data_IF_462440879482
#
_entry.id   IF_462440879482
#
_cell.length_a   1.000
_cell.length_b   1.000
_cell.length_c   1.000
_cell.angle_alpha   90.00
_cell.angle_beta   90.00
_cell.angle_gamma   90.00
#
_symmetry.space_group_name_H-M   'P 1'
#
loop_
_entity.id
_entity.type
_entity.pdbx_description
1 polymer ?
#
# COMPACT_ATOMS: atom_id res chain seq x y z
N UNK A 1 -6.38 43.77 1.45
CA UNK A 1 -4.72 43.64 0.68
C UNK A 1 -3.89 43.64 1.61
N UNK A 2 -2.87 42.10 1.82
CA UNK A 2 -1.55 42.15 2.21
C UNK A 2 -1.09 42.65 3.52
N UNK A 3 -0.69 41.52 4.48
CA UNK A 3 0.87 40.99 3.95
C UNK A 3 0.53 39.64 4.63
N UNK A 4 0.57 38.43 4.29
CA UNK A 4 1.33 37.25 4.54
C UNK A 4 3.08 37.05 3.87
N UNK A 5 3.59 38.30 3.96
CA UNK A 5 5.28 37.64 3.49
C UNK A 5 6.00 37.60 4.70
N UNK A 6 5.71 36.98 5.44
CA UNK A 6 6.34 36.66 6.60
C UNK A 6 7.25 35.42 6.55
N UNK A 7 7.94 35.43 5.52
CA UNK A 7 8.71 34.24 4.83
C UNK A 7 10.00 34.05 6.14
N UNK A 8 9.84 33.29 7.15
CA UNK A 8 10.92 32.38 8.42
C UNK A 8 11.37 33.58 9.09
N UNK A 9 10.02 34.03 10.14
CA UNK A 9 10.17 34.37 11.19
C UNK A 9 11.19 33.59 12.71
N UNK A 10 11.36 32.67 12.12
CA UNK A 10 12.17 31.64 12.84
C UNK A 10 13.35 31.28 12.59
N UNK A 11 13.97 31.28 11.69
CA UNK A 11 15.37 31.24 10.88
C UNK A 11 15.40 30.03 10.56
N UNK A 12 14.29 29.05 10.17
CA UNK A 12 14.44 27.84 9.70
C UNK A 12 15.09 27.64 8.41
N UNK A 13 16.75 27.28 8.50
CA UNK A 13 16.79 27.23 6.99
C UNK A 13 16.50 26.12 6.22
N UNK A 14 15.61 26.81 5.36
CA UNK A 14 15.01 25.44 4.42
C UNK A 14 15.83 25.13 3.02
N UNK A 15 16.78 25.35 2.91
CA UNK A 15 17.96 25.17 2.32
C UNK A 15 18.84 24.16 2.14
N UNK A 16 18.98 23.26 3.52
CA UNK A 16 19.42 22.30 3.79
C UNK A 16 18.38 21.12 4.09
N UNK A 17 18.76 19.98 3.41
CA UNK A 17 18.27 18.45 3.64
C UNK A 17 17.48 18.09 4.74
N UNK A 18 16.76 19.17 5.83
CA UNK A 18 16.89 18.66 6.93
C UNK A 18 14.91 18.53 6.79
N UNK A 19 14.64 17.17 7.06
CA UNK A 19 12.89 16.87 7.15
C UNK A 19 12.26 17.41 8.23
N UNK A 20 12.03 18.63 7.86
CA UNK A 20 11.21 19.41 8.89
C UNK A 20 9.89 19.51 8.16
N UNK A 21 9.03 18.92 8.92
CA UNK A 21 7.74 19.04 8.41
C UNK A 21 6.65 19.85 9.29
N UNK A 22 5.87 20.17 9.17
CA UNK A 22 4.87 21.49 9.23
C UNK A 22 3.82 20.36 10.45
N UNK A 23 4.04 20.55 11.92
CA UNK A 23 3.26 19.53 12.53
C UNK A 23 1.84 19.90 12.89
N UNK A 24 1.07 21.11 12.31
CA UNK A 24 -0.42 21.68 13.01
C UNK A 24 -0.01 23.11 12.22
N UNK A 25 -0.96 23.61 11.10
CA UNK A 25 -0.87 25.10 10.34
C UNK A 25 -2.18 26.07 11.37
N UNK A 26 -2.53 25.32 12.54
CA UNK A 26 -3.65 25.95 13.16
C UNK A 26 -3.70 26.22 14.38
N UNK A 27 -2.33 25.47 15.02
CA UNK A 27 -2.44 25.55 16.55
C UNK A 27 -2.22 26.71 17.20
N UNK A 28 -3.49 27.33 17.95
CA UNK A 28 -3.39 28.34 18.74
C UNK A 28 -3.73 27.89 20.04
N UNK A 29 -2.88 27.97 21.07
CA UNK A 29 -3.19 28.21 22.40
C UNK A 29 -3.89 29.39 23.10
N UNK A 30 -4.62 30.14 23.70
CA UNK A 30 -4.76 31.36 24.54
C UNK A 30 -4.51 31.03 26.04
N UNK A 31 -4.70 31.73 26.69
CA UNK A 31 -3.81 32.09 28.30
C UNK A 31 -5.46 31.07 29.39
N UNK A 32 -6.54 30.92 28.49
CA UNK A 32 -7.33 29.89 29.25
C UNK A 32 -7.00 28.61 30.04
N UNK A 33 -6.67 28.43 30.72
CA UNK A 33 -6.67 27.19 31.91
C UNK A 33 -7.24 26.09 30.88
N UNK A 34 -6.70 25.18 30.27
CA UNK A 34 -7.35 24.00 29.53
C UNK A 34 -7.57 24.20 28.03
N UNK A 35 -7.35 25.03 27.24
CA UNK A 35 -7.47 25.37 25.85
C UNK A 35 -5.76 25.53 25.12
N UNK A 36 -5.69 24.25 25.88
CA UNK A 36 -4.69 23.17 25.23
C UNK A 36 -4.47 22.34 24.36
N UNK A 37 -4.15 22.28 22.61
CA UNK A 37 -3.99 21.37 22.15
C UNK A 37 -2.95 20.55 21.66
N UNK A 38 -2.75 19.13 22.63
CA UNK A 38 -1.68 18.51 22.96
C UNK A 38 -1.46 17.45 21.14
N UNK A 39 -0.70 18.11 20.42
CA UNK A 39 0.17 17.50 19.24
C UNK A 39 0.81 16.03 19.87
N UNK A 40 0.68 15.37 19.72
CA UNK A 40 1.61 14.11 20.03
C UNK A 40 2.78 13.96 18.29
N UNK A 41 3.56 13.85 18.61
CA UNK A 41 4.26 13.50 17.21
C UNK A 41 5.38 11.99 17.66
N UNK A 42 4.73 10.87 16.57
CA UNK A 42 5.82 9.77 17.00
C UNK A 42 6.70 10.03 15.90
N UNK A 43 7.98 9.80 16.54
CA UNK A 43 9.60 9.98 16.05
C UNK A 43 9.91 8.73 15.78
N UNK A 44 9.16 7.76 16.58
CA UNK A 44 9.83 6.20 16.18
C UNK A 44 9.78 5.68 14.35
N UNK A 45 11.37 5.21 13.95
CA UNK A 45 11.71 4.30 12.65
C UNK A 45 10.51 3.70 12.69
N UNK A 46 9.96 3.51 11.51
CA UNK A 46 9.26 2.40 10.85
C UNK A 46 10.19 1.18 10.79
N UNK A 47 11.05 1.49 10.22
CA UNK A 47 12.06 -0.11 10.24
C UNK A 47 13.58 0.79 10.49
N UNK A 48 13.58 0.01 12.05
CA UNK A 48 14.57 0.31 12.93
C UNK A 48 15.93 0.26 12.24
N UNK A 49 16.71 -0.57 11.19
CA UNK A 49 17.90 -0.37 10.77
C UNK A 49 17.58 0.80 9.59
N UNK A 50 16.82 1.79 9.18
CA UNK A 50 17.13 2.86 8.52
C UNK A 50 16.16 4.21 9.46
N UNK A 51 16.83 5.02 8.52
CA UNK A 51 15.66 6.27 8.86
C UNK A 51 15.08 6.51 8.29
N UNK A 52 13.47 7.31 8.65
CA UNK A 52 12.16 7.37 8.07
C UNK A 52 11.79 8.00 6.55
N UNK A 53 13.30 9.11 6.40
CA UNK A 53 13.66 8.84 5.01
C UNK A 53 13.51 8.08 4.31
N UNK A 54 14.69 6.93 4.45
CA UNK A 54 14.93 6.21 3.79
C UNK A 54 14.50 5.10 3.29
N UNK A 55 13.65 5.02 4.41
CA UNK A 55 12.41 4.02 4.57
C UNK A 55 11.38 4.32 3.23
N UNK A 56 10.86 5.60 3.33
CA UNK A 56 9.84 6.63 2.37
C UNK A 56 10.32 6.53 1.14
N UNK A 57 12.20 7.00 0.65
CA UNK A 57 12.73 7.11 -0.51
C UNK A 57 12.51 5.59 -1.03
N UNK A 58 12.97 4.30 -0.46
CA UNK A 58 12.60 3.21 -1.12
C UNK A 58 11.25 2.40 -1.04
N UNK A 59 10.20 2.76 -0.36
CA UNK A 59 9.02 2.60 -0.48
C UNK A 59 8.14 2.82 -1.46
N UNK A 60 8.99 4.39 -1.80
CA UNK A 60 7.95 5.17 -2.96
C UNK A 60 8.36 4.76 -4.58
N UNK A 61 9.93 3.99 -4.58
CA UNK A 61 10.36 3.55 -5.69
C UNK A 61 9.77 2.19 -5.74
N UNK A 62 9.68 1.52 -4.73
CA UNK A 62 8.41 0.28 -4.85
C UNK A 62 7.36 0.65 -5.60
N UNK A 63 6.84 1.38 -4.94
CA UNK A 63 5.53 1.99 -5.42
C UNK A 63 5.46 1.89 -6.93
N UNK A 64 6.83 2.88 -7.40
CA UNK A 64 6.42 3.27 -8.85
C UNK A 64 6.94 2.36 -9.28
N UNK A 65 7.41 1.41 -9.06
CA UNK A 65 7.29 0.11 -10.02
C UNK A 65 6.18 -0.76 -10.13
N UNK A 66 5.33 -0.62 -8.35
CA UNK A 66 4.18 -1.89 -8.32
C UNK A 66 2.84 -1.13 -9.65
N UNK A 67 3.09 0.61 -9.79
CA UNK A 67 2.05 1.51 -10.88
C UNK A 67 2.95 0.59 -11.80
N UNK A 68 3.89 0.65 -12.26
CA UNK A 68 4.23 -0.17 -13.83
C UNK A 68 3.80 -1.28 -14.45
N UNK A 69 4.24 -1.79 -13.55
CA UNK A 69 3.46 -3.45 -13.53
C UNK A 69 2.04 -3.38 -13.38
N UNK A 70 1.17 -3.12 -12.96
CA UNK A 70 -0.26 -2.89 -13.00
C UNK A 70 -0.08 -2.36 -14.16
N UNK A 71 0.53 -1.49 -14.68
CA UNK A 71 -0.10 -0.88 -16.04
C UNK A 71 -0.19 -1.74 -17.29
N UNK A 72 1.38 -2.54 -17.11
CA UNK A 72 1.55 -3.88 -17.76
C UNK A 72 0.48 -4.33 -18.11
N UNK A 73 -0.29 -5.13 -17.07
CA UNK A 73 -1.22 -5.98 -17.05
C UNK A 73 -2.65 -5.42 -17.36
N UNK A 74 -2.63 -4.12 -17.43
CA UNK A 74 -3.65 -3.01 -17.70
C UNK A 74 -4.10 -3.52 -19.35
N UNK A 75 -2.68 -3.15 -19.80
CA UNK A 75 -2.22 -3.36 -21.77
C UNK A 75 -3.06 -4.47 -22.07
N UNK A 76 -2.52 -5.69 -21.49
CA UNK A 76 -2.67 -7.21 -21.59
C UNK A 76 -4.06 -7.18 -21.59
N UNK A 77 -4.73 -6.93 -20.37
CA UNK A 77 -6.29 -7.14 -20.52
C UNK A 77 -6.84 -6.48 -21.72
N UNK A 78 -6.49 -5.32 -21.89
CA UNK A 78 -7.06 -4.82 -22.77
C UNK A 78 -6.59 -5.01 -24.16
N UNK A 79 -5.48 -6.04 -24.67
CA UNK A 79 -5.03 -6.83 -26.05
C UNK A 79 -5.86 -7.88 -25.79
N UNK A 80 -5.86 -8.65 -24.81
CA UNK A 80 -6.40 -9.87 -24.70
C UNK A 80 -6.42 -10.97 -25.43
N UNK A 81 -5.13 -11.26 -25.92
CA UNK A 81 -4.76 -12.04 -26.91
C UNK A 81 -4.67 -13.57 -25.80
N UNK A 82 -4.04 -14.21 -26.84
CA UNK A 82 -4.24 -16.04 -26.39
C UNK A 82 -3.26 -15.87 -24.96
N UNK A 83 -2.44 -15.46 -25.13
CA UNK A 83 -1.47 -15.57 -23.70
C UNK A 83 -1.83 -14.44 -22.94
N UNK A 84 -2.89 -13.79 -23.01
CA UNK A 84 -3.13 -12.81 -22.30
C UNK A 84 -4.23 -14.12 -21.26
N UNK A 85 -4.94 -14.51 -21.67
CA UNK A 85 -5.79 -15.41 -21.46
C UNK A 85 -5.87 -15.99 -20.64
N UNK A 86 -4.68 -17.41 -21.06
CA UNK A 86 -3.20 -18.14 -19.73
C UNK A 86 -3.27 -17.87 -19.17
N UNK A 87 -2.24 -16.90 -19.06
CA UNK A 87 -2.06 -15.96 -17.86
C UNK A 87 -3.19 -15.87 -16.62
N UNK A 88 -4.70 -15.42 -17.11
CA UNK A 88 -5.65 -14.95 -16.29
C UNK A 88 -6.05 -16.58 -15.83
N UNK A 89 -5.80 -17.26 -16.99
CA UNK A 89 -6.65 -18.77 -16.81
C UNK A 89 -5.26 -19.23 -15.59
N UNK A 90 -4.25 -19.56 -15.73
CA UNK A 90 -2.93 -20.17 -14.50
C UNK A 90 -3.48 -19.38 -13.81
N UNK A 91 -3.62 -18.52 -13.32
CA UNK A 91 -4.15 -17.59 -11.70
C UNK A 91 -5.13 -17.96 -11.10
N UNK A 92 -6.54 -17.55 -12.11
CA UNK A 92 -8.07 -17.75 -11.40
C UNK A 92 -7.82 -18.90 -12.01
N UNK A 93 -7.55 -19.49 -12.43
CA UNK A 93 -8.79 -20.84 -13.29
C UNK A 93 -9.85 -20.50 -14.42
N UNK A 94 -10.15 -19.49 -14.45
CA UNK A 94 -11.32 -18.82 -15.26
C UNK A 94 -10.68 -17.42 -16.26
N UNK A 95 -10.72 -17.56 -17.74
CA UNK A 95 -10.29 -16.11 -18.58
C UNK A 95 -11.72 -15.74 -19.44
N UNK A 96 -13.00 -15.31 -18.85
CA UNK A 96 -13.70 -15.16 -19.51
C UNK A 96 -14.28 -13.74 -19.35
N UNK A 97 -15.28 -12.71 -19.92
CA UNK A 97 -15.38 -11.07 -20.06
C UNK A 97 -15.51 -11.14 -18.32
N UNK A 98 -16.23 -11.82 -17.79
CA UNK A 98 -16.57 -11.22 -16.33
C UNK A 98 -15.45 -11.46 -15.43
N UNK A 99 -14.12 -12.11 -15.41
CA UNK A 99 -13.02 -12.51 -15.11
C UNK A 99 -12.00 -10.83 -15.56
N UNK A 100 -11.74 -10.69 -16.83
CA UNK A 100 -11.51 -9.82 -17.69
C UNK A 100 -12.35 -8.16 -17.34
N UNK A 101 -13.35 -8.05 -16.94
CA UNK A 101 -14.11 -6.59 -16.30
C UNK A 101 -13.48 -6.88 -14.90
N UNK A 102 -13.36 -7.41 -14.49
CA UNK A 102 -13.54 -7.55 -12.76
C UNK A 102 -11.59 -7.10 -12.77
N UNK A 103 -10.90 -7.70 -13.46
CA UNK A 103 -9.65 -7.56 -13.41
C UNK A 103 -9.27 -6.23 -13.85
N UNK A 104 -9.65 -5.87 -14.92
CA UNK A 104 -9.42 -4.63 -15.30
C UNK A 104 -10.04 -3.22 -14.61
N UNK A 105 -11.33 -3.12 -14.25
CA UNK A 105 -11.65 -2.36 -13.36
C UNK A 105 -11.04 -2.38 -11.71
N UNK A 106 -10.90 -3.89 -11.38
CA UNK A 106 -9.68 -3.41 -9.92
C UNK A 106 -8.66 -2.93 -10.00
N UNK A 107 -7.79 -3.50 -11.22
CA UNK A 107 -6.65 -3.21 -11.15
C UNK A 107 -6.46 -1.59 -11.61
N UNK A 108 -7.03 -0.66 -12.20
CA UNK A 108 -7.29 0.22 -12.19
C UNK A 108 -7.72 0.81 -11.58
N UNK A 109 -8.14 0.28 -10.34
CA UNK A 109 -8.30 1.19 -9.07
C UNK A 109 -7.27 0.93 -8.53
N UNK A 110 -6.35 0.30 -8.54
CA UNK A 110 -5.53 -0.50 -7.17
C UNK A 110 -4.20 0.67 -8.16
N UNK A 111 -4.02 0.81 -9.39
CA UNK A 111 -3.31 2.03 -10.04
C UNK A 111 -3.64 3.34 -8.89
N UNK A 112 -4.54 3.86 -9.11
CA UNK A 112 -5.34 5.09 -9.07
C UNK A 112 -4.95 5.29 -7.58
N UNK A 113 -4.74 4.21 -6.42
CA UNK A 113 -4.70 4.17 -5.15
C UNK A 113 -3.26 4.06 -5.14
N UNK A 114 -2.13 3.59 -5.53
CA UNK A 114 -0.82 3.25 -5.52
C UNK A 114 -0.11 4.51 -6.04
N UNK A 115 -0.34 4.92 -6.77
CA UNK A 115 -0.59 6.68 -7.09
C UNK A 115 -0.48 7.60 -6.58
N UNK A 116 -1.66 7.44 -5.58
CA UNK A 116 -1.90 8.44 -4.72
C UNK A 116 -1.09 8.26 -3.13
N UNK A 117 -0.48 7.30 -2.78
CA UNK A 117 0.24 6.85 -1.76
C UNK A 117 1.59 8.08 -1.80
N UNK A 118 1.66 8.24 -0.78
CA UNK A 118 3.28 9.23 -0.23
C UNK A 118 3.77 8.88 0.52
N UNK A 119 4.69 9.28 1.64
CA UNK A 119 5.23 8.92 2.23
C UNK A 119 4.56 8.88 3.42
N UNK A 120 3.51 9.73 3.64
CA UNK A 120 2.66 9.74 5.11
C UNK A 120 1.67 8.76 5.02
N UNK A 121 1.11 7.82 4.16
CA UNK A 121 0.24 6.70 3.92
C UNK A 121 0.77 5.71 4.84
N UNK A 122 2.49 5.10 4.67
CA UNK A 122 2.95 4.34 5.73
C UNK A 122 2.96 4.48 7.25
N UNK A 123 2.80 3.66 7.89
CA UNK A 123 2.74 3.74 9.71
C UNK A 123 3.61 2.85 10.08
N UNK A 124 4.14 2.66 11.01
CA UNK A 124 4.77 1.83 11.82
C UNK A 124 3.44 1.22 12.64
N UNK A 125 3.50 -0.17 12.55
CA UNK A 125 2.44 -1.06 12.88
C UNK A 125 2.64 -1.01 14.43
N UNK A 126 1.86 -0.80 15.41
CA UNK A 126 2.41 -0.98 16.64
C UNK A 126 1.25 -1.67 17.56
N UNK A 127 1.46 -2.97 18.49
CA UNK A 127 0.42 -3.53 19.34
C UNK A 127 -0.59 -2.93 19.86
N UNK A 128 -0.47 -1.72 20.20
CA UNK A 128 -1.17 -0.69 21.48
C UNK A 128 -1.86 0.33 20.92
N UNK A 129 -1.19 0.59 19.64
CA UNK A 129 -2.29 1.62 19.03
C UNK A 129 -2.90 1.70 17.58
N UNK A 130 -3.29 0.29 17.82
CA UNK A 130 -4.87 -0.04 16.47
C UNK A 130 -4.73 1.13 16.00
N UNK A 131 -5.32 2.17 17.41
CA UNK A 131 -6.03 3.18 16.71
C UNK A 131 -5.71 4.16 14.72
N UNK A 132 -4.26 3.58 14.09
CA UNK A 132 -4.32 4.56 12.67
C UNK A 132 -4.61 3.63 12.04
N UNK A 133 -5.17 2.60 11.97
CA UNK A 133 -5.68 1.75 10.57
C UNK A 133 -7.17 1.86 10.92
N UNK A 134 -7.63 2.47 12.43
CA UNK A 134 -9.63 2.51 12.34
C UNK A 134 -10.34 1.23 12.42
N UNK A 135 -10.04 0.56 12.08
CA UNK A 135 -10.14 -1.17 12.41
C UNK A 135 -9.81 -2.44 13.40
N UNK A 136 -10.33 -2.82 14.03
CA UNK A 136 -9.61 -3.65 14.58
C UNK A 136 -8.58 -4.98 14.37
N UNK A 137 -7.53 -4.80 14.53
CA UNK A 137 -6.66 -6.17 13.73
C UNK A 137 -7.10 -7.14 13.85
N UNK A 138 -6.77 -8.37 12.90
CA UNK A 138 -7.32 -9.90 12.97
C UNK A 138 -5.98 -9.98 13.90
N UNK A 139 -6.73 -11.27 14.93
CA UNK A 139 -5.91 -11.45 15.30
C UNK A 139 -4.78 -12.15 14.81
N UNK A 140 -3.20 -11.67 15.30
CA UNK A 140 -1.86 -11.62 14.83
C UNK A 140 -1.55 -13.12 14.02
N UNK A 141 -1.64 -13.21 13.44
CA UNK A 141 -1.25 -14.09 12.65
C UNK A 141 0.22 -14.26 12.03
N UNK A 142 1.13 -15.32 12.45
CA UNK A 142 3.09 -14.88 12.48
C UNK A 142 3.11 -14.89 11.02
N UNK A 143 4.11 -13.93 10.54
CA UNK A 143 4.01 -13.72 9.07
C UNK A 143 3.96 -11.93 8.65
N UNK A 144 2.38 -11.86 9.27
CA UNK A 144 1.99 -10.62 8.83
C UNK A 144 2.97 -9.09 8.39
N UNK A 145 3.60 -9.34 7.23
CA UNK A 145 4.50 -7.77 6.95
C UNK A 145 3.89 -6.60 6.55
N UNK A 146 2.90 -6.87 6.46
CA UNK A 146 1.87 -5.30 6.25
C UNK A 146 0.50 -5.59 6.44
N UNK A 147 -0.85 -4.39 6.85
CA UNK A 147 -1.77 -4.22 6.92
C UNK A 147 -2.74 -3.20 6.44
N UNK A 148 -3.64 -3.41 6.05
CA UNK A 148 -4.67 -2.11 5.84
C UNK A 148 -6.14 -2.68 6.44
N UNK A 149 -6.69 -1.34 6.69
CA UNK A 149 -8.84 -1.46 6.93
C UNK A 149 -9.01 -1.35 5.61
N UNK A 150 -9.57 -1.73 5.22
CA UNK A 150 -10.37 -2.22 3.90
C UNK A 150 -10.99 -0.97 4.03
N UNK A 151 -12.00 -0.20 5.01
CA UNK A 151 -13.11 0.93 5.02
C UNK A 151 -12.25 1.93 4.68
N UNK A 152 -11.01 1.91 5.19
CA UNK A 152 -9.77 3.37 5.07
C UNK A 152 -9.55 3.75 3.80
N UNK A 153 -10.69 4.18 2.98
CA UNK A 153 -10.82 4.59 1.58
C UNK A 153 -10.89 5.91 1.28
N UNK A 154 -9.87 6.66 2.34
CA UNK A 154 -9.55 8.39 2.67
C UNK A 154 -8.28 8.46 2.64
N UNK A 155 -7.32 7.60 3.16
CA UNK A 155 -6.14 7.79 3.40
C UNK A 155 -5.33 6.84 2.96
N UNK A 156 -5.80 5.44 2.83
CA UNK A 156 -5.45 4.42 2.35
C UNK A 156 -3.91 4.14 3.07
N UNK A 157 -4.36 4.12 4.47
CA UNK A 157 -3.05 3.73 5.35
C UNK A 157 -2.61 2.51 5.53
N UNK A 158 -1.27 2.39 5.20
CA UNK A 158 -0.93 0.87 5.09
C UNK A 158 0.26 0.66 6.63
N UNK A 159 -0.20 -0.19 7.36
CA UNK A 159 0.74 -0.45 8.42
C UNK A 159 1.80 -1.33 8.03
N UNK A 160 3.19 -0.99 8.96
CA UNK A 160 4.50 -1.67 8.48
C UNK A 160 4.65 -2.59 9.61
N UNK A 161 4.70 -3.49 9.39
CA UNK A 161 5.08 -4.97 10.64
C UNK A 161 6.96 -5.10 10.10
N UNK A 162 7.80 -5.24 11.26
CA UNK A 162 8.75 -5.02 11.27
C UNK A 162 9.87 -6.20 10.19
N UNK A 163 8.96 -7.32 9.44
CA UNK A 163 9.22 -8.82 8.79
C UNK A 163 9.45 -7.47 7.65
N UNK A 164 8.74 -6.77 7.24
CA UNK A 164 8.44 -6.22 5.90
C UNK A 164 9.91 -5.53 5.25
N UNK A 165 10.56 -4.97 6.64
CA UNK A 165 11.52 -4.15 6.92
C UNK A 165 13.20 -5.36 6.02
N UNK A 166 12.82 -6.36 6.33
CA UNK A 166 13.67 -7.49 5.91
C UNK A 166 13.15 -8.00 4.66
N UNK A 167 12.29 -7.46 4.33
CA UNK A 167 11.90 -8.31 2.62
C UNK A 167 12.80 -7.67 1.55
N UNK A 168 13.14 -8.40 0.45
CA UNK A 168 13.87 -7.56 -0.63
C UNK A 168 12.66 -6.60 -1.60
N UNK A 169 12.97 -5.72 -1.96
CA UNK A 169 12.61 -5.00 -2.59
C UNK A 169 11.38 -5.73 -4.02
N UNK A 170 12.47 -6.81 -4.75
CA UNK A 170 11.48 -7.34 -5.94
C UNK A 170 11.95 -8.84 -5.91
N UNK A 171 10.79 -9.53 -6.34
CA UNK A 171 11.51 -11.21 -6.80
C UNK A 171 9.94 -11.32 -8.29
N UNK A 172 10.38 -11.85 -9.36
CA UNK A 172 9.33 -12.38 -9.93
C UNK A 172 8.28 -14.01 -9.58
N UNK A 173 8.82 -14.61 -8.68
CA UNK A 173 8.26 -15.72 -8.11
C UNK A 173 8.34 -15.92 -6.97
N UNK A 174 8.44 -14.73 -6.25
CA UNK A 174 8.50 -14.79 -4.13
C UNK A 174 8.09 -13.54 -3.95
N UNK A 175 6.92 -13.53 -2.57
CA UNK A 175 7.09 -12.22 -1.89
C UNK A 175 8.06 -11.16 -1.88
N UNK A 176 7.84 -9.56 -2.31
CA UNK A 176 8.58 -8.62 -1.97
C UNK A 176 7.91 -7.35 -1.92
N UNK A 177 8.55 -6.51 -1.36
CA UNK A 177 8.26 -5.07 -1.02
C UNK A 177 7.06 -4.76 -2.32
N UNK A 178 7.37 -4.81 -3.57
CA UNK A 178 6.25 -4.88 -4.86
C UNK A 178 5.35 -5.22 -4.52
N UNK A 179 5.14 -6.52 -4.77
CA UNK A 179 4.05 -7.54 -4.33
C UNK A 179 3.44 -7.19 -2.93
N UNK A 180 3.83 -6.86 -2.16
CA UNK A 180 3.08 -6.54 -0.95
C UNK A 180 2.76 -5.15 -1.02
N UNK A 181 3.07 -4.13 -1.85
CA UNK A 181 2.55 -2.94 -1.98
C UNK A 181 0.71 -3.33 -2.66
N UNK A 182 0.74 -4.34 -4.15
CA UNK A 182 -0.23 -4.40 -4.74
C UNK A 182 -1.40 -5.24 -3.81
N UNK A 183 -0.69 -5.88 -3.16
CA UNK A 183 -1.40 -6.88 -2.30
C UNK A 183 -2.15 -5.86 -1.29
N UNK A 184 -1.62 -5.32 -0.26
CA UNK A 184 -2.14 -4.34 0.38
C UNK A 184 -3.81 -3.50 -0.17
N UNK A 185 -2.85 -2.61 -1.53
CA UNK A 185 -3.56 -2.07 -1.98
C UNK A 185 -4.91 -2.67 -2.75
N UNK A 186 -4.81 -3.80 -3.25
CA UNK A 186 -5.95 -4.60 -3.51
C UNK A 186 -7.25 -4.47 -2.53
N UNK A 187 -6.56 -4.82 -0.79
CA UNK A 187 -7.63 -4.73 -0.03
C UNK A 187 -8.62 -3.61 0.47
N UNK A 188 -8.25 -2.45 -0.23
CA UNK A 188 -8.96 -0.79 0.19
C UNK A 188 -10.42 -1.37 -0.55
N UNK A 189 -11.59 -1.28 0.29
CA UNK A 189 -13.05 -1.45 -0.47
C UNK A 189 -13.48 -0.43 -1.65
N UNK A 190 -12.46 0.44 -1.83
CA UNK A 190 -12.51 1.31 -3.47
C UNK A 190 -12.12 0.74 -4.24
N UNK A 191 -11.22 -0.03 -4.00
CA UNK A 191 -10.59 -0.57 -5.34
C UNK A 191 -10.77 -2.24 -5.96
N UNK A 192 -10.65 -3.35 -4.95
CA UNK A 192 -10.86 -4.58 -5.05
C UNK A 192 -11.73 -5.21 -4.06
N UNK A 193 -11.20 -4.96 -2.69
CA UNK A 193 -11.96 -5.12 -1.56
C UNK A 193 -11.60 -7.06 -1.33
N UNK A 194 -10.21 -7.59 -1.84
CA UNK A 194 -9.76 -9.08 -1.96
C UNK A 194 -9.59 -8.86 -0.04
N UNK A 195 -9.76 -10.60 -0.36
CA UNK A 195 -9.12 -11.35 0.66
C UNK A 195 -8.06 -12.15 1.07
N UNK A 196 -7.83 -12.40 2.09
CA UNK A 196 -6.33 -13.37 2.47
C UNK A 196 -6.69 -14.91 2.68
N UNK A 197 -7.50 -15.03 1.10
CA UNK A 197 -7.89 -17.01 1.06
C UNK A 197 -6.86 -18.04 1.02
N UNK A 198 -5.60 -17.38 0.85
CA UNK A 198 -4.38 -17.94 0.65
C UNK A 198 -3.30 -16.91 0.30
N UNK A 199 -2.07 -17.33 1.04
CA UNK A 199 -0.93 -16.75 1.40
C UNK A 199 0.36 -17.05 0.46
N UNK A 200 1.38 -16.27 0.03
CA UNK A 200 2.16 -16.26 -0.49
C UNK A 200 1.80 -16.43 -1.99
N UNK A 201 3.00 -15.82 -3.22
CA UNK A 201 2.52 -15.97 -4.18
C UNK A 201 2.81 -17.32 -4.63
N UNK A 202 3.58 -17.76 -4.47
CA UNK A 202 3.85 -19.16 -5.27
C UNK A 202 3.20 -20.10 -5.21
N UNK A 203 2.41 -20.19 -4.01
CA UNK A 203 1.62 -21.06 -3.80
C UNK A 203 0.32 -21.26 -4.54
N UNK A 204 -0.26 -19.49 -4.42
CA UNK A 204 -1.02 -18.94 -5.47
C UNK A 204 -1.31 -19.48 -6.51
N UNK A 205 0.02 -19.64 -7.60
CA UNK A 205 0.09 -20.26 -8.81
C UNK A 205 -0.72 -21.23 -9.40
N UNK A 206 -1.71 -21.41 -10.27
CA UNK A 206 -2.08 -22.77 -10.14
C UNK A 206 -3.43 -22.83 -9.26
N UNK A 207 -3.59 -22.46 -8.39
CA UNK A 207 -4.49 -22.29 -7.08
C UNK A 207 -5.93 -22.22 -7.64
N UNK A 208 -6.28 -21.03 -8.55
CA UNK A 208 -7.54 -20.90 -9.25
C UNK A 208 -8.17 -22.20 -9.58
N UNK A 209 -7.32 -23.05 -10.67
CA UNK A 209 -7.31 -23.94 -11.51
C UNK A 209 -8.69 -25.23 -10.16
N UNK A 210 -8.69 -24.79 -8.95
CA UNK A 210 -9.49 -25.47 -8.07
C UNK A 210 -10.50 -24.57 -6.46
N UNK A 211 -9.66 -23.32 -6.84
CA UNK A 211 -10.82 -22.57 -6.39
C UNK A 211 -10.80 -21.40 -6.89
N UNK A 212 -11.31 -21.10 -8.05
CA UNK A 212 -11.31 -19.54 -8.71
C UNK A 212 -12.27 -18.51 -8.25
N UNK A 213 -12.97 -18.80 -7.40
CA UNK A 213 -14.24 -17.51 -7.08
C UNK A 213 -13.22 -16.77 -5.64
N UNK A 214 -12.45 -17.86 -5.47
CA UNK A 214 -11.42 -17.13 -4.35
C UNK A 214 -10.35 -16.74 -5.06
N UNK A 215 -9.39 -17.46 -5.68
CA UNK A 215 -8.83 -16.77 -5.94
C UNK A 215 -8.86 -15.33 -6.85
N UNK A 216 -9.84 -15.14 -7.23
CA UNK A 216 -9.77 -13.71 -8.29
C UNK A 216 -10.23 -12.45 -6.98
N UNK A 217 -10.55 -12.86 -5.81
CA UNK A 217 -10.92 -12.00 -4.70
C UNK A 217 -9.74 -12.47 -4.08
N UNK A 218 -8.43 -13.10 -3.94
CA UNK A 218 -7.45 -12.97 -2.80
C UNK A 218 -6.27 -12.35 -3.68
N UNK A 219 -5.54 -11.53 -2.75
CA UNK A 219 -4.99 -10.61 -2.50
C UNK A 219 -3.65 -10.80 -3.35
N UNK A 220 -3.10 -12.04 -2.75
CA UNK A 220 -1.61 -12.74 -3.13
C UNK A 220 -2.05 -13.50 -4.45
N UNK A 221 -3.10 -13.39 -4.99
CA UNK A 221 -3.42 -14.21 -6.54
C UNK A 221 -3.28 -12.69 -7.22
N UNK A 222 -3.87 -11.89 -6.91
CA UNK A 222 -4.01 -10.44 -7.56
C UNK A 222 -2.49 -9.87 -7.51
N UNK A 223 -1.54 -9.94 -6.48
CA UNK A 223 -0.25 -9.62 -6.87
C UNK A 223 0.70 -10.86 -7.50
N UNK A 224 0.58 -11.88 -7.54
CA UNK A 224 1.02 -12.32 -8.28
C UNK A 224 0.32 -12.68 -10.18
N UNK A 225 -0.71 -11.91 -10.16
CA UNK A 225 -1.35 -12.01 -11.73
C UNK A 225 -0.20 -11.14 -12.14
N UNK A 226 -0.32 -9.87 -11.78
CA UNK A 226 0.63 -8.64 -11.92
C UNK A 226 2.34 -8.87 -12.33
N UNK A 227 2.81 -9.01 -10.96
CA UNK A 227 4.12 -9.29 -11.18
C UNK A 227 4.79 -10.72 -12.10
N UNK A 228 4.48 -11.61 -11.89
CA UNK A 228 4.61 -13.28 -11.81
C UNK A 228 5.26 -13.19 -13.48
N UNK A 229 6.47 -13.20 -13.83
CA UNK A 229 7.44 -14.00 -14.55
C UNK A 229 8.49 -14.64 -14.97
N UNK A 230 8.40 -16.09 -13.91
CA UNK A 230 9.42 -16.87 -13.69
C UNK A 230 9.41 -17.84 -14.66
#
# INVERSE_FOLDING_TARGET
>A
MNDFDDRNKYGFKTDENEEWFEVHTRAITNTNPGSMVHVTINTDKICPKMSNKVFRDMVLKCRDRAVGYVETRLEDLARWSASDQDRVRAWFGCCDESARNRLANGLTSIVRVLRGLTGDNFVRWEPDTSRYVGCVPNPVRSGVVAEVCAPDTKTHTIAIHLDFCSMRDFSWDKDSIVSTLIHEASHFQDTMGTKDWKYFMNECLSWGGTNPEQAIDNADSIAGYVIYNA
#
